data_IF_463488678695
#
_entry.id   IF_463488678695
#
_cell.length_a   1.000
_cell.length_b   1.000
_cell.length_c   1.000
_cell.angle_alpha   90.00
_cell.angle_beta   90.00
_cell.angle_gamma   90.00
#
_symmetry.space_group_name_H-M   'P 1'
#
loop_
_entity.id
_entity.type
_entity.pdbx_description
1 polymer ?
#
# COMPACT_ATOMS: atom_id res chain seq x y z
N UNK A 1 -14.10 -40.46 -27.13
CA UNK A 1 -15.15 -39.17 -27.52
C UNK A 1 -14.62 -38.02 -27.28
N UNK A 2 -13.15 -37.24 -27.91
CA UNK A 2 -13.12 -36.01 -27.37
C UNK A 2 -12.71 -35.56 -29.32
N UNK A 3 -13.95 -35.55 -29.49
CA UNK A 3 -13.98 -34.38 -30.75
C UNK A 3 -14.77 -33.43 -30.66
N UNK A 4 -14.52 -32.54 -31.48
CA UNK A 4 -14.73 -31.02 -31.81
C UNK A 4 -14.95 -30.26 -30.44
N UNK A 5 -14.22 -29.81 -29.47
CA UNK A 5 -14.52 -28.25 -28.73
C UNK A 5 -14.44 -27.23 -29.60
N UNK A 6 -13.59 -27.11 -30.76
CA UNK A 6 -13.34 -26.08 -31.64
C UNK A 6 -14.81 -25.80 -32.73
N UNK A 7 -15.22 -27.05 -33.26
CA UNK A 7 -16.20 -27.02 -34.21
C UNK A 7 -17.29 -26.58 -33.43
N UNK A 8 -17.50 -26.63 -31.67
CA UNK A 8 -19.21 -26.27 -30.96
C UNK A 8 -18.69 -24.68 -30.77
N UNK A 9 -17.71 -24.29 -31.00
CA UNK A 9 -17.42 -22.77 -30.66
C UNK A 9 -17.87 -21.77 -32.25
N UNK A 10 -17.41 -22.77 -33.04
CA UNK A 10 -17.51 -21.67 -34.12
C UNK A 10 -18.77 -22.54 -35.13
N UNK A 11 -19.98 -22.89 -34.34
CA UNK A 11 -21.63 -23.17 -34.78
C UNK A 11 -22.76 -22.83 -33.62
N UNK A 12 -22.30 -22.09 -32.37
CA UNK A 12 -23.36 -22.23 -31.58
C UNK A 12 -23.22 -20.73 -31.03
N UNK A 13 -21.44 -19.69 -30.84
CA UNK A 13 -21.54 -18.70 -30.21
C UNK A 13 -21.32 -17.45 -31.04
N UNK A 14 -21.86 -16.73 -30.53
CA UNK A 14 -21.35 -15.41 -31.44
C UNK A 14 -19.98 -15.12 -31.40
N UNK A 15 -19.17 -14.25 -32.26
CA UNK A 15 -17.68 -14.58 -32.17
C UNK A 15 -17.36 -13.42 -31.35
N UNK A 16 -18.08 -12.17 -30.88
CA UNK A 16 -18.19 -11.68 -29.38
C UNK A 16 -17.90 -11.91 -28.36
N UNK A 17 -18.48 -13.13 -28.23
CA UNK A 17 -19.17 -14.13 -27.30
C UNK A 17 -17.98 -15.24 -27.04
N UNK A 18 -17.40 -15.59 -28.17
CA UNK A 18 -15.76 -16.43 -27.98
C UNK A 18 -14.92 -15.70 -27.40
N UNK A 19 -14.50 -14.25 -27.91
CA UNK A 19 -13.29 -13.50 -27.37
C UNK A 19 -13.49 -13.43 -26.01
N UNK A 20 -14.68 -13.28 -25.30
CA UNK A 20 -15.23 -13.05 -23.37
C UNK A 20 -14.92 -14.75 -22.84
N UNK A 21 -14.78 -15.57 -23.55
CA UNK A 21 -14.79 -16.86 -23.06
C UNK A 21 -13.30 -16.97 -22.36
N UNK A 22 -13.83 -17.43 -20.91
CA UNK A 22 -12.38 -17.63 -19.89
C UNK A 22 -12.44 -19.07 -19.63
N UNK A 23 -10.88 -19.77 -19.55
CA UNK A 23 -10.61 -20.72 -19.35
C UNK A 23 -10.47 -21.56 -20.77
N UNK A 24 -10.55 -21.30 -21.86
CA UNK A 24 -10.47 -22.11 -23.16
C UNK A 24 -9.20 -21.24 -23.86
N UNK A 25 -8.33 -22.19 -24.24
CA UNK A 25 -6.93 -21.65 -24.89
C UNK A 25 -7.32 -20.51 -25.96
N UNK A 26 -6.43 -19.77 -25.98
CA UNK A 26 -5.82 -18.35 -26.97
C UNK A 26 -6.18 -19.06 -28.84
N UNK A 27 -5.25 -19.90 -28.82
CA UNK A 27 -5.55 -20.97 -30.33
C UNK A 27 -6.70 -21.28 -30.44
N UNK A 28 -7.36 -21.78 -29.88
CA UNK A 28 -9.34 -22.37 -29.97
C UNK A 28 -10.03 -20.89 -30.34
N UNK A 29 -9.63 -20.13 -29.27
CA UNK A 29 -10.96 -18.91 -29.25
C UNK A 29 -10.60 -18.04 -30.84
N UNK A 30 -9.02 -18.40 -31.16
CA UNK A 30 -8.71 -17.37 -32.09
C UNK A 30 -8.86 -17.94 -33.64
N UNK A 31 -8.57 -19.49 -34.14
CA UNK A 31 -9.57 -20.10 -34.85
C UNK A 31 -11.02 -20.15 -35.06
N UNK A 32 -11.70 -19.73 -33.47
CA UNK A 32 -13.07 -19.55 -33.73
C UNK A 32 -13.69 -18.46 -34.37
N UNK A 33 -12.71 -17.71 -34.30
CA UNK A 33 -12.91 -15.86 -35.01
C UNK A 33 -13.20 -15.79 -37.03
N UNK A 34 -14.09 -15.37 -37.52
CA UNK A 34 -14.53 -15.56 -38.46
C UNK A 34 -12.85 -14.60 -39.62
N UNK A 35 -12.58 -15.07 -40.50
CA UNK A 35 -11.01 -14.97 -41.15
C UNK A 35 -9.77 -15.34 -40.99
N UNK A 36 -9.51 -16.35 -39.64
CA UNK A 36 -8.41 -16.77 -38.83
C UNK A 36 -8.41 -18.50 -39.49
N UNK A 37 -6.91 -18.57 -40.30
CA UNK A 37 -6.96 -19.78 -41.20
C UNK A 37 -6.16 -20.52 -39.99
N UNK A 38 -5.09 -19.94 -39.32
CA UNK A 38 -4.51 -20.57 -37.74
C UNK A 38 -4.06 -19.65 -36.86
N UNK A 39 -3.57 -20.30 -35.74
CA UNK A 39 -3.18 -19.52 -34.48
C UNK A 39 -2.28 -20.57 -33.43
N UNK A 40 -1.29 -19.60 -33.14
CA UNK A 40 -0.45 -20.06 -32.71
C UNK A 40 0.31 -19.47 -31.58
N UNK A 41 1.18 -20.05 -30.16
CA UNK A 41 1.54 -19.49 -29.10
C UNK A 41 3.31 -19.27 -29.30
N UNK A 42 3.71 -18.86 -30.55
CA UNK A 42 4.99 -18.28 -31.05
C UNK A 42 4.80 -18.16 -32.19
N UNK A 43 5.70 -17.77 -32.52
CA UNK A 43 5.83 -16.34 -33.58
C UNK A 43 6.88 -16.94 -34.08
N UNK A 44 6.45 -17.01 -35.50
CA UNK A 44 7.22 -17.69 -37.03
C UNK A 44 7.27 -17.88 -38.36
N UNK A 45 8.24 -18.09 -39.25
CA UNK A 45 7.92 -17.20 -40.67
C UNK A 45 6.55 -17.99 -40.81
N UNK A 46 5.89 -16.58 -42.07
CA UNK A 46 4.75 -17.40 -42.71
C UNK A 46 5.07 -17.14 -44.06
N UNK A 47 4.08 -18.34 -44.53
CA UNK A 47 4.15 -17.94 -46.40
C UNK A 47 3.31 -16.86 -46.86
N UNK A 48 4.03 -16.08 -47.69
CA UNK A 48 3.32 -14.42 -48.14
C UNK A 48 1.57 -15.43 -49.23
N UNK A 49 1.23 -14.38 -49.00
CA UNK A 49 -0.08 -14.82 -49.27
C UNK A 49 -0.06 -14.19 -50.77
N UNK A 50 -0.91 -14.91 -51.43
CA UNK A 50 -1.33 -14.39 -53.15
C UNK A 50 -0.29 -15.67 -54.08
N UNK A 51 -0.08 -14.79 -55.71
CA UNK A 51 0.70 -15.58 -56.74
C UNK A 51 2.25 -15.72 -55.93
N UNK A 52 2.64 -16.81 -55.21
CA UNK A 52 4.18 -17.21 -54.42
C UNK A 52 4.44 -17.79 -54.72
N UNK A 53 5.21 -18.34 -56.30
CA UNK A 53 5.88 -19.04 -56.65
C UNK A 53 7.15 -19.73 -57.20
N UNK A 54 7.79 -18.85 -55.62
CA UNK A 54 8.87 -18.94 -55.35
C UNK A 54 9.12 -19.26 -53.68
N UNK A 55 8.11 -19.89 -52.73
CA UNK A 55 7.71 -19.81 -51.46
C UNK A 55 8.18 -19.18 -50.77
N UNK A 56 8.17 -17.89 -50.60
CA UNK A 56 9.08 -16.70 -50.52
C UNK A 56 8.02 -16.49 -48.95
N UNK A 57 8.65 -16.48 -48.00
CA UNK A 57 8.59 -16.16 -46.33
C UNK A 57 8.72 -15.03 -46.01
N UNK A 58 7.65 -14.52 -44.93
CA UNK A 58 8.11 -13.08 -43.88
C UNK A 58 8.24 -13.60 -42.65
N UNK A 59 9.21 -12.93 -42.67
CA UNK A 59 10.37 -13.34 -41.01
C UNK A 59 9.41 -12.15 -40.24
N UNK A 60 8.59 -12.83 -39.77
CA UNK A 60 7.51 -11.76 -38.84
C UNK A 60 8.53 -10.81 -37.76
N UNK A 61 9.14 -11.65 -37.44
CA UNK A 61 10.05 -10.96 -35.50
C UNK A 61 11.17 -9.79 -36.87
N UNK A 62 11.57 -9.54 -38.05
CA UNK A 62 11.92 -8.94 -38.56
C UNK A 62 11.04 -7.37 -38.48
N UNK A 63 9.30 -7.61 -38.57
CA UNK A 63 8.92 -6.67 -39.37
C UNK A 63 8.40 -5.81 -37.97
N UNK A 64 8.39 -6.32 -37.13
CA UNK A 64 8.08 -5.84 -35.34
C UNK A 64 9.44 -4.85 -34.97
N UNK A 65 8.64 -3.97 -34.71
CA UNK A 65 9.54 -2.94 -34.02
C UNK A 65 10.16 -3.33 -32.41
N UNK A 66 9.21 -3.83 -31.61
CA UNK A 66 10.09 -4.91 -30.65
C UNK A 66 9.67 -6.41 -30.89
N UNK A 67 10.27 -7.32 -30.76
CA UNK A 67 10.47 -8.42 -30.55
C UNK A 67 10.30 -8.99 -28.72
N UNK A 68 9.28 -9.61 -28.86
CA UNK A 68 8.61 -10.29 -27.39
C UNK A 68 10.00 -10.92 -26.59
N UNK A 69 9.83 -10.82 -25.78
CA UNK A 69 11.08 -11.36 -24.83
C UNK A 69 9.89 -12.46 -24.16
N UNK A 70 9.09 -12.68 -24.24
CA UNK A 70 7.68 -14.16 -23.92
C UNK A 70 6.73 -13.90 -24.35
N UNK A 71 6.16 -14.91 -24.00
CA UNK A 71 3.87 -15.30 -24.13
C UNK A 71 3.88 -14.68 -25.78
N UNK A 72 4.78 -15.17 -26.80
CA UNK A 72 4.43 -14.86 -28.18
C UNK A 72 2.98 -15.76 -28.34
N UNK A 73 2.70 -14.75 -29.42
CA UNK A 73 1.04 -15.23 -30.60
C UNK A 73 1.07 -14.51 -31.47
N UNK A 74 0.43 -15.54 -32.52
CA UNK A 74 0.67 -15.36 -33.60
C UNK A 74 -0.96 -15.14 -34.20
N UNK A 75 -1.71 -14.75 -35.06
CA UNK A 75 -3.04 -15.04 -35.82
C UNK A 75 -2.67 -15.25 -37.41
N UNK A 76 -2.79 -16.34 -38.05
CA UNK A 76 -3.12 -16.34 -39.34
C UNK A 76 -4.47 -16.09 -40.08
N UNK A 77 -4.41 -14.64 -40.60
CA UNK A 77 -5.50 -14.73 -41.23
C UNK A 77 -5.19 -14.83 -42.94
N UNK A 78 -6.19 -14.23 -44.18
CA UNK A 78 -6.13 -14.44 -45.33
C UNK A 78 -5.37 -13.37 -45.98
N UNK A 79 -5.58 -12.19 -45.61
CA UNK A 79 -5.07 -11.41 -46.07
C UNK A 79 -3.73 -10.10 -45.04
N UNK A 80 -3.32 -10.82 -44.19
CA UNK A 80 -2.84 -10.47 -42.46
C UNK A 80 -2.17 -11.65 -41.99
N UNK A 81 -1.49 -10.68 -40.97
CA UNK A 81 -1.06 -11.61 -39.73
C UNK A 81 -0.92 -10.53 -38.76
N UNK A 82 -1.82 -11.21 -37.66
CA UNK A 82 -1.41 -10.19 -35.67
C UNK A 82 -0.68 -10.86 -35.15
N UNK A 83 -0.02 -10.27 -35.22
CA UNK A 83 1.29 -11.11 -34.04
C UNK A 83 1.87 -9.77 -32.77
N UNK A 84 1.64 -10.70 -31.63
CA UNK A 84 1.86 -9.74 -30.38
C UNK A 84 2.91 -10.59 -29.33
N UNK A 85 3.27 -9.95 -28.38
CA UNK A 85 3.77 -10.97 -27.48
C UNK A 85 4.01 -9.88 -25.71
N UNK A 86 4.78 -10.01 -24.89
CA UNK A 86 5.68 -9.33 -23.60
C UNK A 86 6.72 -9.09 -23.74
N UNK A 87 7.03 -7.90 -23.90
CA UNK A 87 8.29 -6.88 -23.81
C UNK A 87 8.10 -7.00 -22.02
N UNK A 88 9.84 -7.01 -21.54
CA UNK A 88 10.31 -6.40 -20.34
C UNK A 88 10.42 -4.87 -20.33
N UNK A 89 9.73 -4.06 -19.48
CA UNK A 89 10.11 -3.07 -19.69
C UNK A 89 11.09 -2.50 -18.44
N UNK A 90 11.84 -1.90 -19.00
CA UNK A 90 13.61 -1.54 -18.26
C UNK A 90 13.39 -0.55 -17.83
N UNK A 91 12.58 0.42 -18.33
CA UNK A 91 12.26 2.02 -17.35
C UNK A 91 11.07 1.71 -16.53
N UNK A 92 10.89 1.21 -15.78
CA UNK A 92 9.60 0.65 -14.78
C UNK A 92 10.14 1.51 -13.66
N UNK A 93 11.07 1.97 -13.24
CA UNK A 93 11.19 2.62 -12.09
C UNK A 93 10.15 3.70 -11.56
N UNK A 94 9.60 4.00 -12.39
CA UNK A 94 7.80 4.98 -12.44
C UNK A 94 6.85 4.41 -12.12
N UNK A 95 6.83 2.88 -12.14
CA UNK A 95 5.77 2.18 -11.79
C UNK A 95 6.33 1.42 -10.33
N UNK A 96 6.69 2.01 -9.37
CA UNK A 96 7.21 2.00 -7.99
C UNK A 96 5.25 1.87 -7.73
N UNK A 97 4.66 0.58 -7.03
CA UNK A 97 2.86 0.73 -6.62
C UNK A 97 3.22 1.34 -5.30
N UNK A 98 3.98 1.29 -4.54
CA UNK A 98 4.44 1.93 -3.34
C UNK A 98 5.13 3.43 -3.22
N UNK A 99 4.94 4.27 -4.43
CA UNK A 99 5.66 5.73 -4.49
C UNK A 99 4.61 6.68 -3.95
N UNK A 100 5.49 7.38 -3.13
CA UNK A 100 4.78 8.72 -2.52
C UNK A 100 2.98 9.27 -3.41
N UNK A 101 1.86 8.68 -3.11
CA UNK A 101 1.20 9.46 -3.93
C UNK A 101 0.30 8.30 -5.15
N UNK A 102 0.66 7.22 -5.29
CA UNK A 102 0.13 6.30 -5.27
C UNK A 102 -1.21 5.53 -4.88
N UNK A 103 -1.11 6.11 -3.74
CA UNK A 103 -2.77 5.59 -2.82
C UNK A 103 -2.76 4.33 -2.48
N UNK A 104 -1.97 3.68 -2.25
CA UNK A 104 -0.98 2.14 -1.88
C UNK A 104 -0.66 2.20 -0.72
N UNK A 105 0.27 3.43 -0.11
CA UNK A 105 0.61 3.78 1.36
C UNK A 105 2.34 3.62 0.74
N UNK A 106 3.25 3.50 1.37
CA UNK A 106 4.50 3.67 1.24
C UNK A 106 5.33 2.60 2.23
N UNK A 107 6.73 1.04 1.74
CA UNK A 107 7.35 0.69 2.24
C UNK A 107 8.53 1.67 2.90
N UNK A 108 8.91 0.92 3.96
CA UNK A 108 10.37 1.91 4.64
C UNK A 108 11.20 0.70 5.14
N UNK A 109 12.60 1.04 4.47
CA UNK A 109 13.73 -0.19 5.54
C UNK A 109 14.11 0.19 6.00
N UNK A 110 14.31 -0.65 7.13
CA UNK A 110 15.33 -0.71 8.17
C UNK A 110 16.73 -0.67 8.03
N UNK A 111 17.33 -0.96 6.93
CA UNK A 111 18.45 -1.02 6.41
C UNK A 111 19.30 -0.28 4.81
N UNK A 112 20.04 0.25 5.21
CA UNK A 112 21.05 1.01 4.39
C UNK A 112 21.26 0.42 3.18
N UNK A 113 20.84 -1.27 3.32
CA UNK A 113 21.39 -1.84 1.77
C UNK A 113 20.18 -1.92 0.62
N UNK A 114 18.86 -1.43 1.36
CA UNK A 114 17.38 -1.00 0.51
C UNK A 114 17.02 -0.19 0.36
N UNK A 115 17.26 0.50 1.60
CA UNK A 115 16.16 2.12 1.74
C UNK A 115 17.63 3.02 2.01
N UNK A 116 17.20 4.31 1.73
CA UNK A 116 18.33 5.25 1.64
C UNK A 116 17.94 6.27 3.71
N UNK A 117 18.79 7.05 4.14
CA UNK A 117 18.87 7.35 5.56
C UNK A 117 17.53 8.10 5.89
N UNK A 118 17.19 8.51 4.96
CA UNK A 118 15.85 9.17 5.45
C UNK A 118 14.32 7.99 5.27
N UNK A 119 14.85 7.47 4.29
CA UNK A 119 13.53 5.73 4.65
C UNK A 119 13.75 5.09 5.93
N UNK A 120 15.00 5.10 6.10
CA UNK A 120 15.30 4.30 7.41
C UNK A 120 14.88 5.00 8.76
N UNK A 121 14.88 6.50 8.22
CA UNK A 121 14.29 7.39 10.13
C UNK A 121 12.75 7.53 10.03
N UNK A 122 11.89 6.98 8.58
CA UNK A 122 10.70 6.74 8.25
C UNK A 122 10.50 5.08 9.18
N UNK A 123 11.03 4.14 8.79
CA UNK A 123 11.11 3.30 9.63
C UNK A 123 10.74 3.90 11.07
N UNK A 124 11.52 3.60 11.70
CA UNK A 124 11.65 4.06 13.10
C UNK A 124 10.60 5.15 13.55
N UNK A 125 11.05 6.20 12.56
CA UNK A 125 8.90 6.62 13.37
C UNK A 125 7.84 6.37 13.23
N UNK A 126 7.96 5.49 11.89
CA UNK A 126 6.26 4.44 11.84
C UNK A 126 6.21 3.72 12.95
N UNK A 127 7.00 2.70 13.41
CA UNK A 127 7.05 2.51 15.06
C UNK A 127 7.49 3.08 16.52
N UNK A 128 7.49 4.29 16.27
CA UNK A 128 7.49 5.00 17.48
C UNK A 128 8.75 5.12 17.99
N UNK A 129 9.50 4.52 17.09
CA UNK A 129 11.38 4.57 17.71
C UNK A 129 11.74 5.53 17.52
N UNK A 130 12.96 6.06 17.88
CA UNK A 130 14.00 7.23 17.48
C UNK A 130 15.13 7.22 16.52
N UNK A 131 15.74 7.98 15.81
CA UNK A 131 17.00 7.55 14.67
C UNK A 131 17.69 6.24 15.00
N UNK A 132 17.64 5.97 16.15
CA UNK A 132 19.06 4.81 16.64
C UNK A 132 18.08 3.49 16.56
N UNK A 133 16.94 3.74 16.57
CA UNK A 133 15.53 2.50 16.89
C UNK A 133 15.12 2.18 17.76
N UNK A 134 16.09 2.96 19.28
CA UNK A 134 15.16 2.76 20.62
C UNK A 134 13.98 3.43 21.02
N UNK A 135 13.39 3.19 21.68
CA UNK A 135 11.99 3.77 22.36
C UNK A 135 12.04 5.26 22.47
N UNK A 136 11.50 5.65 21.41
CA UNK A 136 11.38 7.81 21.80
C UNK A 136 10.39 8.01 22.72
N UNK A 137 11.35 8.70 23.71
CA UNK A 137 10.45 9.51 24.58
C UNK A 137 9.86 10.40 24.36
N UNK A 138 10.14 10.92 23.84
CA UNK A 138 10.24 12.62 23.46
C UNK A 138 8.36 13.04 22.66
N UNK A 139 7.79 11.87 22.43
CA UNK A 139 6.40 12.26 22.00
C UNK A 139 5.65 12.22 22.95
N UNK A 140 4.63 13.10 22.59
CA UNK A 140 3.70 13.88 23.79
C UNK A 140 3.33 12.84 24.24
N UNK A 141 2.29 12.20 23.72
CA UNK A 141 1.82 11.15 24.64
C UNK A 141 2.51 10.05 25.84
N UNK A 142 4.01 10.04 25.29
CA UNK A 142 4.65 9.66 26.33
C UNK A 142 5.15 10.52 27.37
N UNK A 143 5.10 11.66 27.31
CA UNK A 143 5.51 13.26 28.20
C UNK A 143 4.23 12.94 29.28
N UNK A 144 3.36 13.15 28.49
CA UNK A 144 1.74 13.18 29.27
C UNK A 144 1.74 11.91 30.33
N UNK A 145 1.77 10.82 29.97
CA UNK A 145 2.09 9.12 30.62
C UNK A 145 2.92 9.88 31.74
N UNK A 146 4.67 10.08 31.94
CA UNK A 146 4.95 10.30 32.35
C UNK A 146 4.99 11.28 33.57
N UNK A 147 4.41 12.82 33.20
CA UNK A 147 3.66 13.55 34.00
C UNK A 147 2.98 13.06 35.09
N UNK A 148 1.85 12.01 34.59
CA UNK A 148 0.54 11.37 34.86
C UNK A 148 1.24 10.33 36.08
N UNK A 149 2.36 9.70 36.08
CA UNK A 149 2.86 8.89 36.88
C UNK A 149 3.79 9.49 38.00
N UNK A 150 4.68 10.25 37.67
CA UNK A 150 5.39 11.55 38.58
C UNK A 150 4.28 11.83 39.46
N UNK A 151 2.98 12.56 39.20
CA UNK A 151 2.53 13.33 39.55
C UNK A 151 1.34 12.32 40.71
N UNK A 152 1.18 11.26 40.39
CA UNK A 152 0.49 9.78 40.85
C UNK A 152 1.66 9.67 42.36
N UNK A 153 2.64 9.84 42.33
CA UNK A 153 4.23 9.14 42.77
C UNK A 153 4.20 10.09 44.16
N UNK A 154 4.23 11.57 43.58
CA UNK A 154 4.38 13.00 44.12
C UNK A 154 2.67 12.74 45.46
N UNK A 155 1.78 12.35 44.59
CA UNK A 155 0.33 12.19 45.54
C UNK A 155 0.12 11.61 46.49
N UNK A 156 0.95 10.44 46.35
CA UNK A 156 1.51 9.02 47.27
C UNK A 156 2.36 9.10 48.58
N UNK A 157 3.31 9.62 48.31
CA UNK A 157 4.11 10.67 49.14
C UNK A 157 3.70 11.80 49.62
N UNK A 158 2.86 12.63 50.74
CA UNK A 158 2.64 13.68 51.56
C UNK A 158 3.79 13.95 51.69
N UNK A 159 4.93 13.88 52.01
CA UNK A 159 5.75 14.54 52.67
C UNK A 159 6.46 15.15 51.46
N UNK A 160 6.51 14.87 50.38
CA UNK A 160 7.12 15.15 48.86
C UNK A 160 5.66 16.34 47.81
N UNK A 161 4.92 16.00 48.39
CA UNK A 161 3.91 16.78 47.88
C UNK A 161 4.08 17.66 48.64
N UNK A 162 4.35 18.27 49.71
CA UNK A 162 4.01 18.83 50.99
C UNK A 162 5.09 20.01 50.78
N UNK A 163 6.23 19.42 50.44
CA UNK A 163 7.54 20.03 50.15
C UNK A 163 7.57 21.09 49.00
N UNK A 164 7.38 20.40 47.82
CA UNK A 164 6.86 20.95 46.35
C UNK A 164 6.09 21.98 46.44
N UNK A 165 5.09 22.00 47.10
CA UNK A 165 3.40 23.23 46.78
C UNK A 165 4.32 24.22 47.97
N UNK A 166 5.07 23.71 49.31
CA UNK A 166 5.76 24.64 49.91
C UNK A 166 6.78 25.61 48.80
N UNK A 167 7.09 25.34 48.19
CA UNK A 167 8.43 25.19 47.46
C UNK A 167 7.97 26.26 46.34
N UNK A 168 6.84 26.04 45.73
CA UNK A 168 5.69 26.55 44.66
C UNK A 168 5.90 27.90 45.26
N UNK A 169 5.25 28.39 46.56
CA UNK A 169 4.84 29.38 47.13
C UNK A 169 5.80 30.53 47.15
N UNK A 170 7.06 29.50 47.61
CA UNK A 170 8.91 30.39 48.02
C UNK A 170 9.04 31.01 46.16
N UNK A 171 8.86 30.37 44.94
CA UNK A 171 8.99 30.83 44.63
C UNK A 171 8.02 31.73 43.46
N UNK A 172 6.48 32.31 44.11
CA UNK A 172 5.62 33.08 43.81
C UNK A 172 4.69 32.58 42.90
N UNK A 173 4.76 31.29 42.37
CA UNK A 173 3.80 30.46 41.94
C UNK A 173 2.61 29.82 42.22
N UNK A 174 1.63 29.52 41.56
CA UNK A 174 0.02 29.30 42.37
C UNK A 174 0.10 28.03 43.35
N UNK A 175 -0.18 28.22 44.77
CA UNK A 175 0.24 26.54 45.05
C UNK A 175 -1.13 25.82 45.08
N UNK A 176 -0.87 24.68 43.87
CA UNK A 176 -2.00 23.79 43.44
C UNK A 176 -1.58 22.47 42.57
N UNK A 177 -1.66 21.70 42.88
CA UNK A 177 -1.52 20.05 41.73
C UNK A 177 -1.56 20.62 40.24
N UNK A 178 -1.89 21.69 39.89
CA UNK A 178 -2.03 21.92 38.58
C UNK A 178 -0.81 22.77 38.20
N UNK A 179 -0.13 23.75 38.99
CA UNK A 179 0.42 24.62 39.16
C UNK A 179 2.31 23.70 38.98
N UNK A 180 1.79 22.19 40.08
CA UNK A 180 3.35 21.61 40.09
C UNK A 180 3.15 20.89 38.41
N UNK A 181 1.73 19.96 38.47
CA UNK A 181 2.13 19.40 37.02
C UNK A 181 2.35 20.05 36.35
N UNK A 182 2.21 21.09 35.90
CA UNK A 182 2.81 22.50 34.56
C UNK A 182 4.38 22.86 34.60
N UNK A 183 4.59 22.54 35.74
CA UNK A 183 6.45 23.08 36.03
C UNK A 183 7.05 21.55 35.96
N UNK A 184 6.45 20.63 36.13
CA UNK A 184 7.04 19.18 35.92
C UNK A 184 6.88 19.06 34.22
N UNK A 185 5.79 19.28 33.03
CA UNK A 185 5.50 18.92 31.90
C UNK A 185 6.50 19.82 31.07
N UNK A 186 6.52 20.44 31.84
CA UNK A 186 7.81 22.14 31.62
C UNK A 186 8.97 21.51 31.53
N UNK A 187 9.41 21.09 32.27
CA UNK A 187 10.67 20.13 32.66
C UNK A 187 10.91 19.55 31.87
N UNK A 188 10.22 18.30 31.93
CA UNK A 188 9.76 17.18 30.42
C UNK A 188 10.17 17.61 29.19
N UNK A 189 9.22 18.48 28.51
CA UNK A 189 8.95 19.39 27.41
C UNK A 189 10.74 19.90 27.08
N UNK A 190 11.81 20.40 27.99
CA UNK A 190 12.96 20.64 27.50
C UNK A 190 13.74 20.48 26.76
N UNK A 191 14.62 19.21 27.36
CA UNK A 191 15.49 18.00 26.84
C UNK A 191 14.94 16.57 26.64
N UNK A 192 13.43 16.28 27.34
CA UNK A 192 13.03 14.95 27.47
C UNK A 192 13.09 14.81 29.39
N UNK A 193 12.49 13.40 29.09
CA UNK A 193 12.61 13.21 30.98
C UNK A 193 13.92 12.93 31.50
N UNK A 194 14.95 12.44 30.79
CA UNK A 194 15.99 11.96 31.50
C UNK A 194 16.88 13.45 32.39
N UNK A 195 16.68 14.46 31.61
CA UNK A 195 16.81 16.27 31.81
C UNK A 195 15.69 16.86 33.03
N UNK A 196 14.65 16.07 32.80
CA UNK A 196 13.83 16.87 33.59
C UNK A 196 14.17 17.18 35.20
N UNK A 197 15.18 16.56 35.92
CA UNK A 197 15.35 16.63 37.45
C UNK A 197 16.47 18.07 37.51
N UNK A 198 16.99 18.18 36.12
CA UNK A 198 17.81 19.51 36.18
C UNK A 198 17.41 20.64 36.09
N UNK A 199 16.18 20.53 35.04
CA UNK A 199 15.06 21.68 35.04
C UNK A 199 14.55 21.72 36.37
N UNK A 200 13.74 21.07 37.02
CA UNK A 200 13.32 21.09 38.04
C UNK A 200 14.21 21.54 39.39
N UNK A 201 15.45 21.48 38.92
CA UNK A 201 16.30 21.95 40.54
C UNK A 201 16.19 23.72 40.35
N UNK A 202 16.53 23.39 38.25
CA UNK A 202 16.82 25.19 37.80
C UNK A 202 15.29 25.92 38.36
N UNK A 203 14.27 25.37 38.17
CA UNK A 203 12.92 25.73 38.17
C UNK A 203 12.34 26.25 39.43
N UNK A 204 12.70 24.77 40.42
CA UNK A 204 12.17 25.32 42.26
C UNK A 204 13.28 25.71 42.91
N UNK A 205 14.50 25.34 42.46
CA UNK A 205 15.38 25.84 43.46
C UNK A 205 16.80 26.63 43.07
N UNK A 206 16.46 26.82 41.73
CA UNK A 206 16.92 28.32 40.76
C UNK A 206 18.92 27.44 40.88
N UNK A 207 19.01 26.23 40.92
CA UNK A 207 20.51 25.25 40.92
C UNK A 207 20.14 24.77 39.31
N UNK A 208 21.14 25.14 38.57
CA UNK A 208 21.03 24.79 37.24
C UNK A 208 21.10 23.09 36.98
N UNK A 209 21.88 22.33 37.69
CA UNK A 209 22.19 20.70 37.66
C UNK A 209 21.54 20.37 39.08
N UNK A 210 20.80 19.24 39.00
CA UNK A 210 20.43 18.37 40.38
C UNK A 210 21.31 17.84 41.33
N UNK A 211 22.56 17.69 40.60
CA UNK A 211 23.96 16.93 41.08
C UNK A 211 24.55 17.90 41.57
N UNK A 212 24.13 19.29 41.65
CA UNK A 212 24.50 20.20 42.58
C UNK A 212 23.77 20.93 43.29
N UNK A 213 22.99 20.28 43.90
CA UNK A 213 22.00 20.36 45.15
C UNK A 213 22.78 20.18 46.37
N UNK A 214 22.40 20.86 47.47
CA UNK A 214 22.94 20.76 48.77
C UNK A 214 22.48 19.12 48.54
N UNK A 215 23.50 18.50 49.88
CA UNK A 215 23.69 16.87 49.70
C UNK A 215 22.11 16.17 50.68
N UNK A 216 22.03 17.24 52.08
CA UNK A 216 20.87 17.03 52.81
C UNK A 216 19.68 17.31 51.94
N UNK A 217 19.33 18.22 50.96
CA UNK A 217 18.17 18.39 49.91
C UNK A 217 17.85 17.67 48.87
N UNK A 218 18.67 16.99 48.39
CA UNK A 218 18.93 15.80 47.25
C UNK A 218 18.61 14.35 48.23
N UNK A 219 18.89 14.22 49.11
CA UNK A 219 18.63 12.98 50.05
C UNK A 219 16.76 13.11 50.28
N UNK A 220 16.32 14.25 50.30
CA UNK A 220 15.14 14.45 51.01
C UNK A 220 14.08 14.63 49.45
N UNK A 221 14.48 14.74 48.25
CA UNK A 221 14.14 14.73 47.28
C UNK A 221 14.45 13.38 46.45
N UNK A 222 15.51 12.23 47.11
CA UNK A 222 15.78 11.40 46.01
C UNK A 222 14.26 10.57 45.59
N UNK A 223 13.03 10.46 46.39
CA UNK A 223 11.68 9.87 46.13
C UNK A 223 11.13 10.40 44.95
N UNK A 224 11.31 12.13 44.50
CA UNK A 224 11.18 12.34 43.25
C UNK A 224 12.12 12.13 42.20
N UNK A 225 13.63 11.83 42.37
CA UNK A 225 14.27 11.55 41.29
C UNK A 225 14.00 9.71 41.08
N UNK A 226 13.78 9.02 41.94
CA UNK A 226 13.15 7.94 41.05
C UNK A 226 11.98 7.61 40.67
N UNK A 227 11.34 8.45 40.93
CA UNK A 227 10.10 8.52 39.46
C UNK A 227 10.42 9.06 38.80
N UNK A 228 11.55 9.73 38.12
CA UNK A 228 12.01 10.21 36.70
C UNK A 228 12.92 8.58 36.42
N UNK A 229 12.64 7.30 36.37
CA UNK A 229 13.76 6.46 35.75
C UNK A 229 13.10 5.81 34.76
N UNK A 230 14.46 5.13 34.13
CA UNK A 230 14.58 4.33 32.71
C UNK A 230 12.94 3.78 32.47
N UNK A 231 12.61 2.65 33.15
CA UNK A 231 11.75 1.91 33.71
C UNK A 231 10.51 2.36 33.58
N UNK A 232 10.09 3.36 34.08
CA UNK A 232 8.85 4.18 34.43
C UNK A 232 8.65 4.68 32.95
N UNK A 233 9.93 5.25 32.41
CA UNK A 233 9.46 6.34 30.69
C UNK A 233 9.44 4.59 29.76
N UNK A 234 10.07 3.76 30.07
CA UNK A 234 9.62 2.51 28.96
C UNK A 234 8.28 1.81 29.32
N UNK A 235 7.86 1.91 30.48
CA UNK A 235 6.33 1.58 30.44
C UNK A 235 5.16 2.61 29.94
N UNK A 236 5.65 3.60 30.21
CA UNK A 236 4.53 5.37 29.65
C UNK A 236 5.00 4.63 28.19
N UNK A 237 6.22 4.59 27.48
CA UNK A 237 5.74 4.17 25.67
C UNK A 237 5.14 2.86 25.78
N UNK A 238 5.25 2.06 26.24
CA UNK A 238 4.63 0.75 26.01
C UNK A 238 3.19 0.96 25.98
N UNK A 239 2.70 1.97 27.26
CA UNK A 239 1.22 2.34 27.14
C UNK A 239 0.66 3.07 25.89
N UNK A 240 1.66 3.93 25.79
CA UNK A 240 1.48 4.43 24.56
C UNK A 240 1.13 4.09 23.57
N UNK A 241 2.16 3.38 22.90
CA UNK A 241 1.81 2.49 21.93
C UNK A 241 0.93 1.46 22.05
N UNK A 242 0.78 0.81 22.76
CA UNK A 242 -0.39 -0.03 23.25
C UNK A 242 -1.89 0.61 22.93
N UNK A 243 -1.55 1.66 23.44
CA UNK A 243 -3.25 2.87 22.94
C UNK A 243 -3.28 3.60 21.16
N UNK A 244 -2.14 2.94 20.80
CA UNK A 244 -2.19 3.58 19.13
C UNK A 244 -1.75 4.97 19.24
N UNK A 245 -0.98 5.64 20.47
CA UNK A 245 -1.07 7.30 20.46
C UNK A 245 0.57 7.27 19.64
N UNK A 246 1.22 6.84 19.77
CA UNK A 246 2.73 6.83 19.00
C UNK A 246 2.79 6.04 18.00
N UNK A 247 3.98 6.62 16.69
CA UNK A 247 4.13 5.45 15.80
C UNK A 247 3.13 5.84 14.80
N UNK A 248 2.85 4.92 13.70
CA UNK A 248 1.37 4.65 13.14
C UNK A 248 0.55 3.70 13.50
N UNK A 249 -0.62 3.47 13.93
CA UNK A 249 -0.92 2.03 14.67
C UNK A 249 -1.26 1.23 13.31
N UNK A 250 -1.52 1.47 11.98
CA UNK A 250 -1.94 0.47 11.26
C UNK A 250 -0.55 0.05 10.84
N UNK A 251 0.54 0.38 10.79
CA UNK A 251 1.66 0.00 10.38
C UNK A 251 1.86 -1.73 10.19
N UNK A 252 2.55 -2.39 8.99
CA UNK A 252 2.76 -3.89 9.01
C UNK A 252 4.00 -3.97 8.75
N UNK A 253 4.52 -5.00 9.91
CA UNK A 253 6.12 -5.00 9.37
C UNK A 253 6.13 -6.02 8.67
N UNK A 254 7.23 -6.08 7.94
CA UNK A 254 7.58 -7.20 6.81
C UNK A 254 8.69 -7.83 6.42
N UNK A 255 8.82 -9.29 6.07
CA UNK A 255 9.74 -9.91 6.37
C UNK A 255 10.31 -10.24 4.67
N UNK A 256 11.59 -9.92 4.65
CA UNK A 256 11.99 -9.87 3.47
C UNK A 256 12.71 -11.19 2.94
N UNK A 257 12.82 -11.93 1.96
CA UNK A 257 13.34 -13.31 1.94
C UNK A 257 13.78 -12.60 0.63
N UNK A 258 15.16 -13.32 0.01
CA UNK A 258 16.25 -12.97 -0.80
C UNK A 258 17.28 -14.59 -1.23
N UNK A 259 16.26 -15.22 -2.34
CA UNK A 259 17.10 -15.95 -2.91
C UNK A 259 16.57 -16.27 -4.71
N UNK A 260 17.63 -15.88 -5.50
CA UNK A 260 17.35 -15.67 -6.70
C UNK A 260 16.17 -14.64 -7.28
N UNK A 261 15.86 -14.31 -6.41
CA UNK A 261 14.75 -12.78 -6.46
C UNK A 261 14.40 -12.53 -4.77
N UNK A 262 13.33 -11.33 -4.80
CA UNK A 262 13.12 -10.69 -3.63
C UNK A 262 11.57 -11.10 -3.62
N UNK A 263 11.52 -11.34 -2.15
CA UNK A 263 9.80 -11.43 -1.91
C UNK A 263 9.43 -10.60 -0.79
N UNK A 264 8.58 -9.70 -0.57
CA UNK A 264 8.19 -8.84 0.51
C UNK A 264 6.82 -9.86 0.97
N UNK A 265 6.52 -9.96 2.47
CA UNK A 265 5.44 -10.78 3.30
C UNK A 265 4.98 -10.34 4.41
N UNK A 266 4.10 -10.23 4.75
CA UNK A 266 3.89 -9.92 6.29
C UNK A 266 4.49 -10.88 7.09
N UNK A 267 5.21 -10.05 8.29
CA UNK A 267 5.54 -10.71 8.97
C UNK A 267 5.37 -11.96 9.36
N UNK A 268 6.51 -13.20 9.20
CA UNK A 268 5.67 -14.75 9.73
C UNK A 268 4.66 -15.12 8.60
N UNK A 269 4.70 -14.59 8.05
CA UNK A 269 3.44 -15.11 6.61
C UNK A 269 3.90 -15.64 5.27
N UNK A 270 5.18 -15.35 5.20
CA UNK A 270 6.35 -15.90 4.27
C UNK A 270 6.86 -17.14 4.41
N UNK A 271 8.27 -17.11 3.08
CA UNK A 271 9.51 -17.68 3.37
C UNK A 271 10.29 -17.27 4.36
N UNK A 272 10.01 -18.71 5.44
CA UNK A 272 10.87 -18.34 6.61
C UNK A 272 12.20 -19.49 5.81
N UNK A 273 13.09 -18.71 5.46
CA UNK A 273 14.54 -19.61 5.54
C UNK A 273 15.26 -18.76 6.38
N UNK A 274 16.25 -19.43 7.64
CA UNK A 274 16.87 -18.75 8.34
C UNK A 274 18.35 -17.96 7.91
N UNK A 275 18.74 -18.43 6.75
CA UNK A 275 19.35 -17.85 5.93
C UNK A 275 18.98 -16.78 4.90
N UNK A 276 18.24 -16.44 4.06
CA UNK A 276 17.54 -15.74 3.31
C UNK A 276 15.89 -14.79 3.92
N UNK A 277 16.13 -15.01 4.78
CA UNK A 277 15.05 -14.22 5.29
C UNK A 277 15.22 -13.40 6.46
N UNK A 278 15.39 -12.39 6.16
CA UNK A 278 15.52 -11.05 7.36
C UNK A 278 13.96 -10.52 7.71
N UNK A 279 13.91 -10.66 9.19
CA UNK A 279 12.50 -10.46 10.14
C UNK A 279 12.21 -8.85 10.20
N UNK A 280 11.15 -8.21 9.75
CA UNK A 280 10.71 -7.19 10.24
C UNK A 280 11.80 -6.37 9.73
N UNK A 281 12.26 -6.69 8.63
CA UNK A 281 13.49 -5.84 7.79
C UNK A 281 12.65 -4.27 6.81
N UNK A 282 11.03 -4.37 6.65
CA UNK A 282 10.84 -3.57 6.19
C UNK A 282 9.37 -2.72 7.09
N UNK A 283 8.52 -1.92 6.99
CA UNK A 283 7.30 -1.69 7.53
C UNK A 283 6.47 -1.20 5.99
N UNK A 284 5.49 -1.49 5.64
CA UNK A 284 4.63 -0.87 4.76
C UNK A 284 3.75 -0.05 5.91
N UNK A 285 3.33 1.01 5.44
CA UNK A 285 2.74 2.04 6.28
C UNK A 285 1.47 2.84 4.97
N UNK A 286 0.01 2.62 5.51
CA UNK A 286 -0.70 2.76 4.35
C UNK A 286 -0.44 4.92 4.62
N UNK A 287 -1.18 5.01 3.34
CA UNK A 287 -1.50 6.89 2.92
C UNK A 287 -2.69 6.92 3.53
N UNK A 288 -3.21 8.28 3.41
CA UNK A 288 -4.82 8.72 3.77
C UNK A 288 -5.36 7.83 2.63
N UNK A 289 -5.15 7.90 1.40
CA UNK A 289 -5.98 6.83 0.37
C UNK A 289 -6.04 5.39 1.21
N UNK A 290 -5.08 4.82 1.49
CA UNK A 290 -5.49 3.42 1.74
C UNK A 290 -6.43 3.33 3.15
N UNK A 291 -5.79 4.28 4.12
CA UNK A 291 -6.54 4.48 5.72
C UNK A 291 -8.12 4.56 5.21
N UNK A 292 -8.51 5.35 4.27
CA UNK A 292 -9.56 5.49 3.61
C UNK A 292 -10.69 4.13 3.66
N UNK A 293 -10.18 3.70 2.66
CA UNK A 293 -10.32 2.30 1.96
C UNK A 293 -10.43 1.21 3.27
N UNK A 294 -9.19 0.52 4.07
CA UNK A 294 -9.15 0.12 5.27
C UNK A 294 -10.36 0.38 6.44
N UNK A 295 -10.58 1.72 6.23
CA UNK A 295 -11.82 2.14 7.08
C UNK A 295 -13.26 2.13 6.88
N UNK A 296 -13.08 2.16 5.20
CA UNK A 296 -15.18 1.91 4.75
C UNK A 296 -14.63 0.34 5.12
N UNK A 297 -13.51 0.03 5.10
CA UNK A 297 -14.33 -1.96 4.71
C UNK A 297 -14.02 -2.46 6.17
N UNK A 298 -13.40 -1.76 7.19
CA UNK A 298 -13.79 -2.25 8.40
C UNK A 298 -15.50 -1.42 9.11
N UNK A 299 -15.59 -0.70 8.37
CA UNK A 299 -17.04 0.14 9.12
C UNK A 299 -18.31 -0.84 7.81
N UNK A 300 -17.70 -1.77 7.60
CA UNK A 300 -18.63 -2.08 6.60
C UNK A 300 -18.79 -3.92 7.32
N UNK A 301 -18.00 -4.20 7.31
CA UNK A 301 -17.94 -5.58 8.42
C UNK A 301 -18.52 -5.43 9.90
N UNK A 302 -18.34 -3.82 10.37
CA UNK A 302 -18.92 -3.78 11.21
C UNK A 302 -20.87 -3.73 11.06
N UNK A 303 -20.84 -3.56 10.16
CA UNK A 303 -22.63 -3.85 9.98
C UNK A 303 -22.96 -2.10 10.13
N UNK A 304 -22.35 -0.99 9.69
CA UNK A 304 -22.27 0.63 9.90
C UNK A 304 -23.42 0.77 8.83
N UNK A 305 -22.68 0.12 7.75
CA UNK A 305 -23.19 0.52 6.16
C UNK A 305 -21.71 0.59 4.57
N UNK A 306 -22.15 1.06 3.74
CA UNK A 306 -21.42 1.11 2.63
C UNK A 306 -20.92 1.89 2.52
N UNK A 307 -19.97 2.76 1.34
CA UNK A 307 -19.73 4.10 0.88
C UNK A 307 -19.34 3.07 -0.44
N UNK A 308 -19.95 4.26 -1.56
CA UNK A 308 -19.74 3.57 -2.81
C UNK A 308 -19.35 5.26 -4.14
N UNK A 309 -18.50 4.63 -4.92
CA UNK A 309 -18.16 5.84 -6.03
C UNK A 309 -19.52 6.14 -7.18
N UNK A 310 -20.10 7.37 -7.42
CA UNK A 310 -21.22 6.93 -8.70
C UNK A 310 -20.42 8.12 -9.47
N UNK A 311 -21.31 8.07 -10.52
CA UNK A 311 -20.74 8.84 -11.61
C UNK A 311 -19.55 8.65 -12.52
N UNK A 312 -19.26 9.29 -13.62
CA UNK A 312 -17.60 9.13 -14.52
C UNK A 312 -16.83 10.16 -13.84
N UNK A 313 -15.65 9.61 -13.89
CA UNK A 313 -14.58 10.23 -13.57
C UNK A 313 -14.07 11.10 -14.72
N UNK A 314 -14.28 12.44 -14.40
CA UNK A 314 -13.79 13.39 -15.89
C UNK A 314 -15.23 13.82 -16.78
N UNK A 315 -16.42 13.15 -16.30
CA UNK A 315 -17.31 13.53 -16.52
C UNK A 315 -17.74 15.39 -16.02
N UNK A 316 -18.17 16.24 -16.96
CA UNK A 316 -18.52 17.46 -16.30
C UNK A 316 -20.56 16.86 -16.42
N UNK A 317 -20.84 16.16 -16.81
CA UNK A 317 -22.00 16.11 -16.58
C UNK A 317 -22.45 15.33 -15.56
N UNK A 318 -22.19 14.36 -15.73
CA UNK A 318 -22.19 13.23 -14.23
C UNK A 318 -21.19 13.30 -13.46
N UNK A 319 -20.08 13.96 -12.89
CA UNK A 319 -18.97 13.90 -12.52
C UNK A 319 -19.15 12.93 -11.18
N UNK A 320 -17.69 12.25 -11.04
CA UNK A 320 -17.38 11.12 -9.93
C UNK A 320 -17.97 12.30 -8.68
N UNK A 321 -18.58 11.43 -7.86
CA UNK A 321 -19.39 11.43 -6.51
C UNK A 321 -19.61 10.17 -5.35
N UNK A 322 -19.19 10.73 -4.12
CA UNK A 322 -19.62 9.56 -3.25
C UNK A 322 -20.86 9.46 -2.63
N UNK A 323 -21.28 8.34 -2.36
CA UNK A 323 -23.14 8.04 -1.36
C UNK A 323 -22.53 6.92 -1.11
N UNK A 324 -23.34 6.85 0.03
CA UNK A 324 -23.76 5.99 1.55
C UNK A 324 -24.58 5.08 1.70
N UNK A 325 -24.62 3.90 1.86
CA UNK A 325 -25.90 3.07 2.26
C UNK A 325 -25.53 2.42 3.71
N UNK A 326 -27.09 2.49 4.78
CA UNK A 326 -26.98 1.05 5.35
C UNK A 326 -27.57 0.26 5.55
N UNK A 327 -28.32 -0.02 4.46
CA UNK A 327 -28.80 -1.32 4.21
C UNK A 327 -28.10 -2.05 3.22
N UNK A 328 -27.25 -1.39 2.26
CA UNK A 328 -26.51 -2.09 1.25
C UNK A 328 -27.47 -1.65 -0.22
N UNK A 329 -28.28 -1.24 -0.15
CA UNK A 329 -29.38 -1.32 -1.27
C UNK A 329 -29.82 0.43 -1.81
N UNK A 330 -30.28 1.19 -0.70
CA UNK A 330 -30.52 2.37 -0.69
C UNK A 330 -29.61 3.23 -0.27
N UNK A 331 -29.48 4.26 -1.42
CA UNK A 331 -28.13 4.94 -1.66
C UNK A 331 -28.72 6.56 -1.18
N UNK A 332 -27.93 7.13 -0.25
CA UNK A 332 -28.16 8.77 0.27
C UNK A 332 -27.05 9.42 -0.34
N UNK A 333 -27.12 10.88 -0.98
CA UNK A 333 -26.32 11.94 -1.28
C UNK A 333 -26.48 12.07 -2.82
N UNK A 334 -27.08 12.05 -3.76
CA UNK A 334 -27.49 11.83 -5.06
C UNK A 334 -27.03 13.57 -4.71
N UNK A 335 -26.74 14.18 -5.66
CA UNK A 335 -26.99 15.64 -6.19
C UNK A 335 -25.86 16.73 -4.58
N UNK A 336 -25.22 15.62 -3.98
CA UNK A 336 -24.48 16.09 -2.87
C UNK A 336 -22.95 16.40 -3.52
N UNK A 337 -22.31 16.12 -4.22
CA UNK A 337 -21.47 16.11 -4.95
C UNK A 337 -20.23 15.86 -3.75
N UNK A 338 -20.07 14.30 -2.92
CA UNK A 338 -19.62 14.71 -1.63
C UNK A 338 -18.60 13.58 -1.88
N UNK A 339 -17.34 14.26 -1.41
CA UNK A 339 -15.94 13.21 -1.32
C UNK A 339 -16.17 11.98 -0.58
N UNK A 340 -15.23 11.01 -0.53
CA UNK A 340 -15.29 9.72 -0.21
C UNK A 340 -15.14 9.91 1.38
N UNK A 341 -14.42 10.34 2.15
CA UNK A 341 -14.79 10.77 3.53
C UNK A 341 -16.11 11.24 4.08
N UNK A 342 -16.15 12.61 2.87
CA UNK A 342 -17.48 12.98 3.18
C UNK A 342 -18.79 12.20 3.75
N UNK A 343 -18.74 11.64 2.41
CA UNK A 343 -19.58 10.60 2.48
C UNK A 343 -19.73 9.24 3.81
N UNK A 344 -18.71 8.87 3.86
CA UNK A 344 -18.51 7.67 5.54
C UNK A 344 -18.78 8.57 6.48
N UNK A 345 -18.73 10.25 7.07
CA UNK A 345 -18.69 10.68 8.20
C UNK A 345 -20.23 10.83 7.93
N UNK A 346 -21.18 11.07 6.94
CA UNK A 346 -22.26 11.05 7.08
C UNK A 346 -23.41 9.48 7.28
N UNK A 347 -22.50 8.79 7.21
CA UNK A 347 -22.41 7.57 7.12
C UNK A 347 -22.72 7.03 8.26
N UNK A 348 -21.50 6.88 8.92
CA UNK A 348 -21.11 7.31 10.36
C UNK A 348 -22.91 7.93 11.43
N UNK A 349 -22.58 9.14 10.80
CA UNK A 349 -23.38 9.98 12.09
C UNK A 349 -25.00 9.46 11.61
N UNK A 350 -25.22 9.23 10.44
CA UNK A 350 -26.53 8.19 10.48
C UNK A 350 -26.90 6.87 11.00
N UNK A 351 -25.70 6.23 11.03
CA UNK A 351 -26.14 4.88 11.46
C UNK A 351 -26.24 4.83 12.90
N UNK A 352 -27.33 4.15 13.72
CA UNK A 352 -27.86 3.96 14.91
C UNK A 352 -26.85 3.10 15.38
N UNK A 353 -25.87 1.94 14.75
CA UNK A 353 -24.72 0.98 15.39
C UNK A 353 -23.94 2.08 16.35
N UNK A 354 -24.06 1.46 17.91
CA UNK A 354 -22.53 1.92 18.67
C UNK A 354 -21.74 0.88 18.08
N UNK A 355 -20.64 2.29 17.76
CA UNK A 355 -19.05 1.71 17.44
C UNK A 355 -18.29 1.52 18.76
N UNK A 356 -17.86 0.29 19.13
CA UNK A 356 -16.96 -0.13 20.05
C UNK A 356 -15.33 0.34 19.27
N UNK A 357 -14.87 1.17 20.13
CA UNK A 357 -13.55 1.61 19.71
C UNK A 357 -12.28 0.45 19.42
N UNK A 358 -12.40 -0.22 20.35
CA UNK A 358 -11.13 -1.75 20.76
C UNK A 358 -11.32 -2.68 19.57
N UNK A 359 -13.32 -2.82 19.49
CA UNK A 359 -13.12 -3.82 18.13
C UNK A 359 -12.43 -3.22 16.91
N UNK A 360 -13.47 -1.99 16.64
CA UNK A 360 -12.67 -1.30 15.45
C UNK A 360 -11.12 -1.18 15.16
N UNK A 361 -10.23 -0.77 15.99
CA UNK A 361 -9.33 -1.00 16.10
C UNK A 361 -8.47 -1.88 15.55
N UNK A 362 -8.98 -3.10 16.40
CA UNK A 362 -8.67 -4.54 16.14
C UNK A 362 -8.86 -4.90 14.58
N UNK A 363 -9.84 -4.22 13.72
CA UNK A 363 -10.65 -4.84 13.09
C UNK A 363 -9.89 -3.51 11.90
N UNK A 364 -10.03 -2.60 11.86
CA UNK A 364 -9.07 -1.75 11.26
C UNK A 364 -7.63 -2.58 10.94
N UNK A 365 -6.80 -2.57 11.91
CA UNK A 365 -5.27 -3.55 11.77
C UNK A 365 -5.65 -4.71 10.95
N UNK A 366 -6.27 -5.68 10.94
CA UNK A 366 -6.59 -6.59 10.74
C UNK A 366 -7.11 -6.31 9.05
N UNK A 367 -7.81 -5.40 8.55
CA UNK A 367 -7.98 -4.69 7.00
C UNK A 367 -6.87 -4.05 6.61
N UNK A 368 -5.77 -3.28 7.61
CA UNK A 368 -4.32 -3.27 7.15
C UNK A 368 -3.99 -3.86 6.51
N UNK A 369 -3.79 -5.03 7.59
CA UNK A 369 -3.19 -7.01 7.14
C UNK A 369 -3.43 -7.52 5.58
N UNK A 370 -4.78 -7.48 5.26
CA UNK A 370 -5.10 -8.12 4.17
C UNK A 370 -4.88 -6.92 3.04
N UNK A 371 -4.88 -5.60 2.80
CA UNK A 371 -4.83 -4.33 1.82
C UNK A 371 -3.47 -4.69 1.93
N UNK A 372 -2.44 -4.92 2.38
CA UNK A 372 -1.24 -4.90 2.53
C UNK A 372 -0.57 -6.28 1.46
N UNK A 373 -1.18 -7.41 1.63
CA UNK A 373 -0.62 -8.57 1.32
C UNK A 373 -1.05 -8.27 -0.33
N UNK A 374 -2.51 -7.49 -0.91
CA UNK A 374 -2.68 -7.26 -2.19
C UNK A 374 -1.41 -6.26 -2.47
N UNK A 375 -1.42 -5.18 -1.61
CA UNK A 375 -0.47 -4.11 -2.32
C UNK A 375 1.19 -5.00 -2.56
N UNK A 376 1.47 -5.66 -1.46
CA UNK A 376 2.78 -6.87 -1.74
C UNK A 376 2.61 -7.72 -3.31
N UNK A 377 1.78 -7.97 -3.85
CA UNK A 377 1.48 -8.77 -4.90
C UNK A 377 2.06 -7.77 -6.05
N UNK A 378 1.22 -6.93 -5.93
CA UNK A 378 2.30 -5.80 -7.04
C UNK A 378 3.77 -5.71 -7.19
N UNK A 379 4.34 -5.27 -5.79
CA UNK A 379 5.03 -4.62 -5.23
C UNK A 379 6.48 -5.44 -5.89
N UNK A 380 6.17 -6.90 -5.19
CA UNK A 380 6.79 -8.20 -5.52
C UNK A 380 6.59 -8.33 -7.00
N UNK A 381 5.76 -8.13 -8.15
CA UNK A 381 6.01 -7.96 -9.37
C UNK A 381 7.21 -6.82 -10.04
N UNK A 382 6.56 -5.67 -9.35
CA UNK A 382 7.64 -4.86 -10.07
C UNK A 382 8.91 -4.55 -9.04
N UNK A 383 9.45 -5.54 -8.01
CA UNK A 383 10.78 -5.21 -7.06
C UNK A 383 11.48 -6.65 -7.75
N UNK A 384 11.37 -7.95 -8.84
CA UNK A 384 11.60 -8.87 -9.41
C UNK A 384 12.44 -8.19 -10.85
N UNK A 385 11.58 -6.77 -11.28
CA UNK A 385 11.25 -6.85 -12.49
C UNK A 385 10.01 -7.25 -13.56
N UNK A 386 9.20 -7.68 -12.94
CA UNK A 386 7.99 -8.23 -13.95
C UNK A 386 6.75 -7.45 -14.26
N UNK A 387 7.88 -6.32 -14.91
CA UNK A 387 7.22 -5.39 -15.36
C UNK A 387 7.02 -5.43 -16.90
N UNK A 388 6.06 -5.25 -17.84
CA UNK A 388 5.75 -5.68 -19.16
C UNK A 388 5.12 -4.30 -20.42
N UNK A 389 5.55 -4.34 -21.25
CA UNK A 389 4.56 -4.16 -22.18
C UNK A 389 3.90 -4.87 -22.98
N UNK A 390 2.63 -4.67 -23.40
CA UNK A 390 2.13 -5.65 -24.65
C UNK A 390 2.04 -5.14 -25.77
N UNK A 391 2.93 -5.54 -26.84
CA UNK A 391 3.15 -5.29 -28.13
C UNK A 391 2.06 -6.19 -29.10
N UNK A 392 1.24 -5.54 -30.06
CA UNK A 392 0.80 -5.61 -31.42
C UNK A 392 1.36 -5.27 -32.11
N UNK A 393 1.17 -5.91 -33.59
CA UNK A 393 1.41 -5.35 -34.80
C UNK A 393 0.72 -6.08 -35.69
N UNK A 394 0.17 -5.48 -36.78
CA UNK A 394 -0.32 -6.03 -38.02
C UNK A 394 0.07 -5.84 -39.13
N UNK A 395 0.95 -7.32 -39.93
CA UNK A 395 1.57 -7.27 -41.43
C UNK A 395 0.29 -7.74 -42.32
N UNK A 396 0.59 -7.28 -42.94
CA UNK A 396 -0.41 -7.31 -44.21
C UNK A 396 0.82 -8.62 -45.09
N UNK A 397 -0.21 -9.45 -45.82
CA UNK A 397 0.67 -10.80 -45.84
C UNK A 397 0.75 -10.89 -47.23
N UNK A 398 0.33 -10.11 -48.05
CA UNK A 398 0.93 -10.11 -49.45
C UNK A 398 2.39 -9.07 -49.87
N UNK A 399 2.33 -8.12 -48.92
CA UNK A 399 3.49 -7.20 -49.22
C UNK A 399 4.54 -8.04 -47.96
N UNK A 400 4.32 -8.61 -47.33
CA UNK A 400 5.20 -8.34 -45.99
C UNK A 400 5.53 -7.60 -44.55
N UNK A 401 4.38 -6.32 -45.49
CA UNK A 401 5.05 -5.14 -44.70
C UNK A 401 4.10 -4.94 -43.13
N UNK A 402 4.39 -4.25 -42.44
CA UNK A 402 3.50 -3.85 -41.17
C UNK A 402 2.68 -2.67 -41.49
N UNK A 403 1.24 -2.87 -40.99
CA UNK A 403 0.44 -1.50 -41.15
C UNK A 403 0.51 -0.75 -39.70
N UNK A 404 1.12 -0.36 -39.83
CA UNK A 404 1.56 1.08 -38.70
C UNK A 404 0.07 1.35 -38.35
N UNK A 405 -0.64 1.85 -38.38
CA UNK A 405 -2.13 1.89 -38.61
C UNK A 405 -3.02 1.56 -37.88
N UNK A 406 -2.29 -0.14 -37.62
CA UNK A 406 -2.79 -1.00 -36.70
C UNK A 406 -1.95 -1.72 -35.45
N UNK A 407 -1.06 -0.76 -35.03
CA UNK A 407 0.10 -1.47 -34.43
C UNK A 407 -0.72 -0.74 -32.97
N UNK A 408 -0.60 -1.28 -31.80
CA UNK A 408 -1.05 -1.04 -30.33
C UNK A 408 0.63 -1.64 -29.32
N UNK A 409 0.78 -0.78 -28.67
CA UNK A 409 1.93 -0.67 -27.67
C UNK A 409 1.46 -0.29 -26.37
N UNK A 410 1.13 -1.18 -25.34
CA UNK A 410 0.59 -0.69 -23.97
C UNK A 410 1.33 -1.01 -23.12
N UNK A 411 2.01 -0.26 -22.33
CA UNK A 411 3.35 -0.83 -21.41
C UNK A 411 2.51 0.36 -19.70
N UNK A 412 3.60 -0.68 -18.93
CA UNK A 412 3.12 -0.67 -17.50
C UNK A 412 2.09 -1.79 -16.88
N UNK A 413 2.53 -2.92 -16.87
CA UNK A 413 1.70 -3.91 -16.53
C UNK A 413 2.63 -4.62 -15.57
N UNK A 414 2.04 -4.80 -14.13
CA UNK A 414 2.99 -5.42 -13.28
C UNK A 414 2.24 -6.76 -13.02
N UNK A 415 3.48 -7.86 -13.16
CA UNK A 415 3.59 -9.36 -13.41
C UNK A 415 2.59 -9.91 -14.81
N UNK A 416 2.90 -10.97 -15.37
CA UNK A 416 2.76 -11.20 -16.25
C UNK A 416 1.36 -11.67 -16.61
N UNK A 417 0.56 -12.60 -15.41
CA UNK A 417 -0.81 -12.64 -15.69
C UNK A 417 -1.58 -11.78 -16.38
N UNK A 418 -1.53 -10.29 -15.78
CA UNK A 418 -2.27 -9.08 -15.99
C UNK A 418 -2.20 -9.14 -17.86
N UNK A 419 -0.30 -9.18 -17.87
CA UNK A 419 -0.22 -8.59 -19.08
C UNK A 419 -0.50 -9.69 -20.25
N UNK A 420 -0.57 -11.07 -20.27
CA UNK A 420 -0.62 -12.20 -20.97
C UNK A 420 -2.52 -12.02 -21.45
N UNK A 421 -3.51 -11.84 -20.38
CA UNK A 421 -5.07 -11.21 -20.83
C UNK A 421 -4.76 -10.20 -21.51
N UNK A 422 -4.67 -8.94 -20.76
CA UNK A 422 -4.74 -8.16 -22.00
C UNK A 422 -3.99 -8.34 -23.62
N UNK A 423 -2.94 -8.94 -23.70
CA UNK A 423 -2.22 -9.68 -24.52
C UNK A 423 -3.56 -10.31 -25.48
N UNK A 424 -3.86 -11.29 -25.22
CA UNK A 424 -5.20 -12.10 -25.62
C UNK A 424 -6.29 -11.48 -26.06
N UNK A 425 -6.76 -10.51 -24.86
CA UNK A 425 -7.93 -9.77 -25.21
C UNK A 425 -8.08 -8.41 -26.31
N UNK A 426 -6.12 -8.00 -26.67
CA UNK A 426 -6.03 -7.27 -28.04
C UNK A 426 -6.23 -7.72 -29.20
N UNK A 427 -5.53 -8.76 -29.11
CA UNK A 427 -5.13 -9.83 -30.05
C UNK A 427 -6.76 -10.48 -30.93
N UNK A 428 -7.50 -10.96 -29.77
CA UNK A 428 -9.03 -11.37 -30.53
C UNK A 428 -10.07 -10.22 -30.54
N UNK A 429 -9.68 -9.38 -29.82
CA UNK A 429 -10.44 -8.21 -30.32
C UNK A 429 -10.20 -7.54 -31.97
N UNK A 430 -8.73 -7.21 -32.22
CA UNK A 430 -8.39 -7.04 -33.63
C UNK A 430 -8.46 -7.79 -34.56
N UNK A 431 -8.76 -9.18 -34.50
CA UNK A 431 -8.94 -10.66 -35.01
C UNK A 431 -10.03 -9.99 -35.32
N UNK A 432 -11.64 -10.02 -34.72
CA UNK A 432 -12.39 -9.56 -34.93
C UNK A 432 -12.62 -8.62 -35.75
N UNK A 433 -12.18 -7.30 -35.13
CA UNK A 433 -12.58 -5.91 -35.81
C UNK A 433 -12.14 -6.31 -37.59
N UNK A 434 -10.66 -7.10 -37.69
CA UNK A 434 -10.54 -7.11 -39.27
C UNK A 434 -11.23 -8.27 -40.11
N UNK A 435 -11.40 -9.28 -39.10
CA UNK A 435 -12.59 -10.18 -39.78
C UNK A 435 -13.52 -9.80 -40.32
N UNK A 436 -14.08 -8.71 -39.63
CA UNK A 436 -15.67 -8.03 -40.30
C UNK A 436 -15.69 -7.44 -41.15
N UNK A 437 -14.48 -6.95 -41.85
CA UNK A 437 -14.33 -5.97 -42.77
C UNK A 437 -14.55 -6.61 -44.05
N UNK A 438 -14.62 -8.01 -44.36
CA UNK A 438 -13.96 -8.81 -45.34
C UNK A 438 -15.30 -9.38 -45.38
N UNK A 439 -16.43 -9.32 -44.82
CA UNK A 439 -17.40 -9.67 -45.68
C UNK A 439 -18.65 -8.65 -46.20
#
# INVERSE_FOLDING_TARGET
MFGNKAAVLTTILRPETVVALENVPFTQRAEALPGVVEAFESIDEVLLAGDNPDEDTIDVNREMRFSPDTEERMIVCGSHLIVGGLCFDQDSSHLDPCEPGTANGNIYHASTRRGDAEEQAKYYSALGLDSDGNKDFSWQPVADRIVKRVMKGIGEDLSLLTRLLHRLRAINKPVSKASLESVIQFAINQEGWSYALDYLADTLYGVSYWNRMDGDLQDKLQPLAALFSESEAEEAWDEAQAAGEIGKPLTIPLDIYEHSGIAYSVTGTGMNCRWDTSRAAAVWVPDEDAIDNIRSNAMSELGIGHVAWFGAAGSQTNPLHARFSLDGSTWVGEGKGWKWTQALDQMISASPVKIDCATLDSLMYAKAEEYCKGVLEEYNSWANGEVYGVVMYVIDRNTGDCISDHDDECWGFLGCSHAEEELESQMLAKALELGQTVH
#
